data_IF_313768035040
#
_entry.id   IF_313768035040
#
_cell.length_a   1.000
_cell.length_b   1.000
_cell.length_c   1.000
_cell.angle_alpha   90.00
_cell.angle_beta   90.00
_cell.angle_gamma   90.00
#
_symmetry.space_group_name_H-M   'P 1'
#
loop_
_entity.id
_entity.type
_entity.pdbx_description
1 polymer ?
#
# COMPACT_ATOMS: atom_id res chain seq x y z
N UNK A 1 -10.26 -26.95 8.50
CA UNK A 1 -10.82 -25.25 9.32
C UNK A 1 -9.51 -25.13 10.17
N UNK A 2 -8.57 -24.23 8.82
CA UNK A 2 -7.28 -23.25 10.01
C UNK A 2 -7.62 -21.98 9.88
N UNK A 3 -7.61 -21.52 10.85
CA UNK A 3 -7.84 -20.36 11.74
C UNK A 3 -7.12 -19.51 10.94
N UNK A 4 -7.24 -18.60 9.86
CA UNK A 4 -6.54 -17.37 8.84
C UNK A 4 -6.06 -16.59 10.32
N UNK A 5 -4.51 -16.73 10.55
CA UNK A 5 -3.67 -15.36 11.30
C UNK A 5 -4.30 -14.46 10.81
N UNK A 6 -4.90 -13.60 11.91
CA UNK A 6 -5.65 -11.97 12.10
C UNK A 6 -4.45 -11.20 11.53
N UNK A 7 -4.38 -10.43 10.45
CA UNK A 7 -3.49 -9.68 10.03
C UNK A 7 -3.70 -8.60 11.46
N UNK A 8 -2.68 -8.56 12.45
CA UNK A 8 -2.45 -7.65 13.49
C UNK A 8 -1.65 -6.76 12.75
N UNK A 9 -2.58 -5.71 12.34
CA UNK A 9 -1.94 -4.51 11.28
C UNK A 9 -1.47 -3.90 12.52
N UNK A 10 -0.24 -3.13 12.34
CA UNK A 10 0.65 -2.32 13.16
C UNK A 10 -0.17 -1.61 14.53
N UNK A 11 -0.09 -2.04 15.63
CA UNK A 11 -0.47 -1.02 16.87
C UNK A 11 -0.70 0.19 16.45
N UNK A 12 -2.06 0.87 16.68
CA UNK A 12 -1.99 1.98 16.50
C UNK A 12 -1.51 2.88 18.02
N UNK A 13 -0.51 3.04 17.89
CA UNK A 13 0.15 3.92 19.31
C UNK A 13 -0.88 5.40 18.51
N UNK A 14 -1.17 6.39 19.66
CA UNK A 14 -1.92 7.44 19.31
C UNK A 14 -1.64 8.54 18.52
N UNK A 15 -2.36 8.98 17.86
CA UNK A 15 -2.33 10.09 17.41
C UNK A 15 -2.07 11.12 17.37
N UNK A 16 -0.43 11.15 17.21
CA UNK A 16 0.79 12.74 17.67
C UNK A 16 0.88 13.03 16.10
N UNK A 17 0.95 14.13 15.95
CA UNK A 17 1.32 14.36 14.68
C UNK A 17 1.12 12.95 13.32
N UNK A 18 0.39 14.06 12.10
CA UNK A 18 0.64 13.35 11.01
C UNK A 18 -0.48 11.95 10.93
N UNK A 19 -1.48 11.95 10.12
CA UNK A 19 -1.85 10.57 9.94
C UNK A 19 -1.32 9.96 8.70
N UNK A 20 -1.32 8.68 8.94
CA UNK A 20 -0.26 7.91 7.99
C UNK A 20 -1.58 6.64 7.00
N UNK A 21 -1.80 6.71 6.37
CA UNK A 21 -2.58 5.87 5.56
C UNK A 21 -1.45 4.71 4.20
N UNK A 22 -1.77 3.70 4.51
CA UNK A 22 -1.52 2.53 3.92
C UNK A 22 -2.37 2.10 2.57
N UNK A 23 -2.16 2.63 1.43
CA UNK A 23 -2.51 1.71 0.34
C UNK A 23 -2.12 0.87 -0.32
N UNK A 24 -2.65 -0.36 -0.18
CA UNK A 24 -2.26 -1.48 -0.87
C UNK A 24 -2.81 -2.29 -1.78
N UNK A 25 -2.37 -2.34 -3.40
CA UNK A 25 -2.47 -2.55 -4.27
C UNK A 25 -1.35 -3.56 -4.71
N UNK A 26 -0.97 -4.57 -4.46
CA UNK A 26 -0.53 -6.01 -4.71
C UNK A 26 -0.57 -6.94 -6.18
N UNK A 27 -1.05 -5.91 -7.57
CA UNK A 27 -1.83 -6.30 -8.69
C UNK A 27 -0.99 -5.97 -9.75
N UNK A 28 -1.40 -6.44 -10.91
CA UNK A 28 -0.68 -6.02 -12.14
C UNK A 28 -1.62 -4.42 -12.50
N UNK A 29 -0.56 -4.18 -13.76
CA UNK A 29 -0.46 -2.55 -13.92
C UNK A 29 -2.26 -2.11 -14.47
N UNK A 30 -2.98 -2.76 -14.96
CA UNK A 30 -4.51 -2.83 -15.22
C UNK A 30 -5.12 -2.50 -13.81
N UNK A 31 -5.40 -3.20 -12.58
CA UNK A 31 -5.44 -2.86 -11.57
C UNK A 31 -5.11 -1.42 -11.14
N UNK A 32 -3.65 -1.27 -10.85
CA UNK A 32 -3.48 0.07 -10.35
C UNK A 32 -3.79 1.46 -11.20
N UNK A 33 -4.06 1.37 -12.77
CA UNK A 33 -5.01 2.15 -13.83
C UNK A 33 -6.50 2.18 -13.55
N UNK A 34 -7.08 1.14 -12.82
CA UNK A 34 -8.31 1.14 -12.66
C UNK A 34 -8.11 1.69 -11.20
N UNK A 35 -7.56 1.46 -10.24
CA UNK A 35 -7.86 2.31 -9.05
C UNK A 35 -7.31 3.52 -8.87
N UNK A 36 -6.05 4.07 -9.69
CA UNK A 36 -5.95 5.54 -9.74
C UNK A 36 -6.57 6.67 -9.51
N UNK A 37 -7.99 6.59 -10.14
CA UNK A 37 -9.28 7.62 -10.01
C UNK A 37 -9.67 7.60 -8.21
N UNK A 38 -9.98 6.53 -7.54
CA UNK A 38 -10.16 5.94 -6.67
C UNK A 38 -8.43 6.08 -5.43
N UNK A 39 -7.58 6.12 -5.75
CA UNK A 39 -6.40 6.74 -4.99
C UNK A 39 -6.03 8.48 -5.10
N UNK A 40 -6.44 8.78 -5.54
CA UNK A 40 -6.31 10.23 -6.07
C UNK A 40 -7.14 11.31 -5.30
N UNK A 41 -8.42 10.40 -4.85
CA UNK A 41 -9.91 11.01 -4.41
C UNK A 41 -9.61 10.85 -3.03
N UNK A 42 -8.83 9.62 -2.40
CA UNK A 42 -8.18 9.42 -1.32
C UNK A 42 -7.08 10.26 -0.64
N UNK A 43 -5.86 10.69 -1.64
CA UNK A 43 -5.27 11.39 -1.34
C UNK A 43 -5.85 13.72 -0.67
N UNK A 44 -6.52 13.50 -1.65
CA UNK A 44 -7.45 14.75 -1.94
C UNK A 44 -8.28 14.97 -0.49
N UNK A 45 -9.05 14.06 0.03
CA UNK A 45 -9.57 13.88 1.19
C UNK A 45 -8.73 14.36 2.24
N UNK A 46 -7.64 13.40 2.37
CA UNK A 46 -6.25 14.08 3.50
C UNK A 46 -5.42 14.52 2.77
N UNK A 47 -5.63 15.49 2.61
CA UNK A 47 -4.38 16.29 2.32
C UNK A 47 -3.06 16.41 3.28
N UNK A 48 -3.35 16.80 4.99
CA UNK A 48 -2.15 16.47 5.63
C UNK A 48 -1.61 14.74 6.05
N UNK A 49 -2.53 13.97 5.26
CA UNK A 49 -2.05 12.58 5.58
C UNK A 49 -0.69 11.93 4.74
N UNK A 50 0.16 11.45 5.21
CA UNK A 50 1.27 10.50 4.52
C UNK A 50 0.90 9.28 4.12
N UNK A 51 0.70 9.41 2.54
CA UNK A 51 -0.09 8.03 1.45
C UNK A 51 0.93 7.02 1.45
N UNK A 52 1.32 6.13 1.89
CA UNK A 52 2.36 5.09 1.70
C UNK A 52 1.51 4.11 0.18
N UNK A 53 1.87 3.90 -1.04
CA UNK A 53 1.37 2.67 -1.41
C UNK A 53 2.01 1.89 -1.72
N UNK A 54 1.95 0.47 -1.72
CA UNK A 54 2.46 -1.20 -1.78
C UNK A 54 2.33 -1.75 -2.76
N UNK A 55 2.74 -2.04 -3.51
CA UNK A 55 2.63 -2.52 -5.06
C UNK A 55 3.68 -3.65 -5.16
N UNK A 56 3.70 -4.26 -6.82
CA UNK A 56 4.44 -5.32 -7.21
C UNK A 56 5.39 -4.05 -7.76
N UNK A 57 6.97 -5.16 -7.87
CA UNK A 57 8.07 -4.37 -8.61
C UNK A 57 7.99 -3.84 -10.12
N UNK A 58 6.64 -4.56 -10.85
CA UNK A 58 6.37 -4.47 -12.45
C UNK A 58 5.46 -2.91 -12.10
N UNK A 59 4.76 -2.18 -11.04
CA UNK A 59 3.90 -1.51 -10.94
C UNK A 59 4.89 -0.36 -10.39
N UNK A 60 5.66 -0.38 -9.40
CA UNK A 60 6.31 0.88 -8.72
C UNK A 60 6.91 2.01 -9.91
N UNK A 61 7.51 1.37 -11.00
CA UNK A 61 7.99 2.72 -11.88
C UNK A 61 6.69 3.30 -12.32
N UNK A 62 5.77 3.03 -12.26
CA UNK A 62 4.32 3.89 -12.88
C UNK A 62 3.66 4.71 -11.71
N UNK A 63 4.06 4.19 -10.20
CA UNK A 63 3.34 4.61 -8.83
C UNK A 63 4.07 5.51 -8.47
N UNK A 64 5.56 5.51 -8.94
CA UNK A 64 6.81 6.32 -8.14
C UNK A 64 6.49 7.91 -8.82
N UNK A 65 5.86 8.70 -9.92
CA UNK A 65 5.92 10.00 -10.73
C UNK A 65 4.51 10.06 -10.03
N UNK A 66 3.75 9.40 -9.24
CA UNK A 66 1.99 10.14 -9.02
C UNK A 66 2.74 10.85 -7.75
N UNK A 67 2.13 12.26 -7.55
CA UNK A 67 2.51 13.18 -6.85
C UNK A 67 1.37 12.59 -5.18
N UNK A 68 -0.12 11.69 -5.61
CA UNK A 68 -0.62 11.03 -4.54
C UNK A 68 0.27 10.09 -3.69
N UNK A 69 1.66 9.87 -3.55
CA UNK A 69 1.80 9.14 -3.02
C UNK A 69 3.59 9.72 -2.29
N UNK A 70 3.65 9.42 -0.67
CA UNK A 70 4.53 10.15 -0.45
C UNK A 70 5.94 9.21 -0.60
N UNK A 71 5.41 7.83 -0.50
CA UNK A 71 6.28 6.62 -0.33
C UNK A 71 5.69 5.55 -1.62
N UNK A 72 6.62 5.08 -2.11
CA UNK A 72 6.06 3.60 -2.74
C UNK A 72 6.86 2.20 -2.73
N UNK A 73 6.65 1.33 -1.56
CA UNK A 73 6.76 -0.10 -0.89
C UNK A 73 6.75 -0.78 -2.26
N UNK A 74 7.44 -1.64 -2.67
CA UNK A 74 7.54 -2.88 -3.34
C UNK A 74 7.40 -4.52 -2.60
N UNK A 75 6.78 -4.94 -2.71
CA UNK A 75 6.37 -6.53 -2.41
C UNK A 75 6.34 -7.10 -3.71
N UNK A 76 7.36 -8.28 -3.68
CA UNK A 76 7.07 -9.57 -4.78
C UNK A 76 6.24 -10.69 -4.13
N UNK A 77 4.73 -10.90 -4.73
CA UNK A 77 4.18 -11.67 -4.36
C UNK A 77 4.45 -13.09 -4.90
N UNK A 78 5.48 -13.18 -6.12
CA UNK A 78 5.88 -14.21 -6.76
C UNK A 78 6.95 -15.07 -6.18
N UNK A 79 7.71 -13.84 -5.79
CA UNK A 79 8.69 -14.85 -4.73
C UNK A 79 8.37 -14.90 -3.24
N UNK A 80 7.37 -14.35 -3.04
CA UNK A 80 7.04 -14.72 -1.40
C UNK A 80 6.98 -15.86 -1.34
N UNK A 81 7.26 -16.77 -0.50
CA UNK A 81 7.48 -18.06 0.26
C UNK A 81 6.52 -18.34 1.80
N UNK A 82 5.66 -18.18 2.33
CA UNK A 82 5.24 -18.22 3.28
C UNK A 82 5.68 -19.53 4.55
N UNK A 83 6.63 -18.92 5.64
CA UNK A 83 6.94 -20.15 6.43
C UNK A 83 8.22 -20.54 6.43
N UNK A 84 8.83 -20.00 5.84
CA UNK A 84 10.14 -19.49 5.33
C UNK A 84 10.91 -17.93 6.14
N UNK A 85 11.04 -18.09 7.34
CA UNK A 85 11.44 -16.74 8.04
C UNK A 85 13.21 -16.92 7.66
N UNK A 86 13.53 -15.73 6.93
CA UNK A 86 14.37 -15.00 6.72
C UNK A 86 15.39 -14.77 8.02
#
# INVERSE_FOLDING_TARGET
>A
MKQGDAFSGPASAPAAAGQRILVALVAGIGDFVLATPAIRAIAAGVPEAEVTFLTTPQAADLARPCPCFREVVTFDLRAYRPGERG
#
